data_IF_519385189953
#
_entry.id   IF_519385189953
#
_cell.length_a   1.000
_cell.length_b   1.000
_cell.length_c   1.000
_cell.angle_alpha   90.00
_cell.angle_beta   90.00
_cell.angle_gamma   90.00
#
_symmetry.space_group_name_H-M   'P 1'
#
loop_
_entity.id
_entity.type
_entity.pdbx_description
1 polymer ?
#
# COMPACT_ATOMS: atom_id res chain seq x y z
N UNK A 1 -7.65 29.22 -14.24
CA UNK A 1 -7.31 29.69 -13.07
C UNK A 1 -8.50 30.03 -12.31
N UNK A 2 -8.45 28.91 -11.32
CA UNK A 2 -9.68 28.63 -10.18
C UNK A 2 -10.85 28.62 -10.74
N UNK A 3 -11.89 27.04 -10.82
CA UNK A 3 -12.86 26.81 -11.18
C UNK A 3 -14.10 27.23 -10.70
N UNK A 4 -15.63 26.90 -11.33
CA UNK A 4 -16.48 27.53 -9.87
C UNK A 4 -16.13 26.91 -8.73
N UNK A 5 -16.06 27.49 -7.47
CA UNK A 5 -15.67 27.52 -5.72
C UNK A 5 -15.05 27.16 -5.21
N UNK A 6 -13.49 27.34 -6.35
CA UNK A 6 -12.33 27.48 -5.25
C UNK A 6 -11.45 26.50 -5.82
N UNK A 7 -11.93 25.41 -6.14
CA UNK A 7 -11.36 24.22 -6.97
C UNK A 7 -9.85 24.01 -7.87
N UNK A 8 -8.95 23.64 -7.65
CA UNK A 8 -8.30 23.52 -8.92
C UNK A 8 -8.64 22.65 -9.46
N UNK A 9 -8.84 23.79 -11.36
CA UNK A 9 -9.15 22.64 -12.10
C UNK A 9 -7.75 23.13 -13.27
N UNK A 10 -7.85 22.10 -14.02
CA UNK A 10 -6.59 21.82 -15.20
C UNK A 10 -7.73 22.50 -16.28
N UNK A 11 -7.06 23.80 -16.81
CA UNK A 11 -8.15 24.52 -18.19
C UNK A 11 -8.09 23.62 -19.52
N UNK A 12 -8.72 23.85 -20.13
CA UNK A 12 -8.81 22.69 -21.35
C UNK A 12 -7.68 23.06 -21.97
N UNK A 13 -7.31 24.79 -22.50
CA UNK A 13 -6.49 25.27 -23.51
C UNK A 13 -4.99 24.84 -22.83
N UNK A 14 -4.66 24.14 -21.52
CA UNK A 14 -3.62 23.74 -20.70
C UNK A 14 -3.16 22.32 -21.29
N UNK A 15 -4.58 21.59 -21.57
CA UNK A 15 -4.30 19.68 -21.77
C UNK A 15 -4.22 20.01 -23.46
N UNK A 16 -4.90 20.98 -24.13
CA UNK A 16 -4.50 20.99 -25.54
C UNK A 16 -3.15 21.21 -26.06
N UNK A 17 -2.81 22.22 -25.55
CA UNK A 17 -1.03 22.90 -25.61
C UNK A 17 -0.39 22.29 -24.77
N UNK A 18 -0.53 21.11 -24.29
CA UNK A 18 0.47 20.23 -23.44
C UNK A 18 1.38 19.76 -24.26
N UNK A 19 2.80 19.78 -24.23
CA UNK A 19 3.46 19.13 -25.12
C UNK A 19 3.80 17.59 -24.54
N UNK A 20 3.33 16.60 -25.47
CA UNK A 20 3.75 15.27 -25.17
C UNK A 20 4.98 14.98 -25.46
N UNK A 21 5.67 13.50 -25.17
CA UNK A 21 6.66 13.36 -26.32
C UNK A 21 5.64 11.89 -26.83
N UNK A 22 5.56 12.05 -28.02
CA UNK A 22 5.14 10.86 -29.03
C UNK A 22 6.48 10.34 -29.60
N UNK A 23 6.81 9.19 -29.16
CA UNK A 23 8.27 8.28 -29.53
C UNK A 23 7.19 7.21 -30.30
N UNK A 24 8.29 6.82 -31.84
CA UNK A 24 7.36 5.87 -32.38
C UNK A 24 6.80 4.51 -32.01
N UNK A 25 5.71 4.13 -32.86
CA UNK A 25 4.83 2.87 -32.35
C UNK A 25 5.67 1.85 -31.99
N UNK A 26 7.03 1.07 -31.94
CA UNK A 26 7.54 0.08 -31.55
C UNK A 26 7.47 0.42 -30.36
N UNK A 27 8.91 1.78 -30.02
CA UNK A 27 9.34 1.87 -28.71
C UNK A 27 7.91 2.16 -27.97
N UNK A 28 6.78 2.56 -28.49
CA UNK A 28 5.80 2.96 -27.35
C UNK A 28 5.06 1.45 -26.92
N UNK A 29 4.74 0.45 -27.93
CA UNK A 29 4.76 -0.38 -27.00
C UNK A 29 5.60 -1.83 -26.41
N UNK A 30 6.85 -1.49 -26.67
CA UNK A 30 8.03 -2.04 -25.53
C UNK A 30 8.03 -1.17 -24.09
N UNK A 31 7.78 0.03 -23.96
CA UNK A 31 7.22 0.90 -22.58
C UNK A 31 6.00 0.47 -22.44
N UNK A 32 4.49 0.09 -22.74
CA UNK A 32 3.36 0.34 -22.47
C UNK A 32 3.79 -2.07 -21.88
N UNK A 33 4.42 -2.35 -22.46
CA UNK A 33 4.66 -3.95 -22.08
C UNK A 33 5.16 -3.82 -21.10
N UNK A 34 6.28 -3.33 -21.00
CA UNK A 34 7.28 -3.02 -19.66
C UNK A 34 6.17 -2.54 -18.69
N UNK A 35 5.68 -1.33 -18.32
CA UNK A 35 4.79 -1.09 -17.47
C UNK A 35 3.64 -2.27 -17.13
N UNK A 36 2.90 -2.58 -17.74
CA UNK A 36 1.74 -3.70 -17.80
C UNK A 36 2.34 -4.58 -16.90
N UNK A 37 4.20 -5.28 -16.96
CA UNK A 37 4.37 -6.58 -16.26
C UNK A 37 5.11 -5.79 -14.57
N UNK A 38 5.23 -4.60 -14.82
CA UNK A 38 5.77 -3.92 -13.47
C UNK A 38 4.28 -3.99 -12.83
N UNK A 39 3.53 -3.51 -12.98
CA UNK A 39 2.00 -3.18 -12.70
C UNK A 39 1.88 -4.33 -11.85
N UNK A 40 1.43 -5.42 -12.67
CA UNK A 40 1.35 -7.15 -12.55
C UNK A 40 1.76 -7.47 -10.92
N UNK A 41 3.42 -6.99 -11.30
CA UNK A 41 4.11 -7.76 -9.94
C UNK A 41 3.96 -6.54 -9.11
N UNK A 42 3.35 -5.55 -8.71
CA UNK A 42 3.45 -4.74 -7.67
C UNK A 42 1.88 -4.80 -7.16
N UNK A 43 0.78 -5.31 -8.41
CA UNK A 43 -0.66 -5.87 -7.67
C UNK A 43 -0.53 -6.98 -6.71
N UNK A 44 0.31 -7.57 -7.20
CA UNK A 44 0.72 -9.65 -6.83
C UNK A 44 1.08 -9.13 -4.97
N UNK A 45 2.81 -7.87 -5.16
CA UNK A 45 3.30 -7.81 -3.93
C UNK A 45 2.43 -7.30 -3.16
N UNK A 46 1.27 -6.41 -3.52
CA UNK A 46 0.73 -5.57 -3.02
C UNK A 46 -0.89 -6.28 -2.24
N UNK A 47 -1.38 -7.56 -3.02
CA UNK A 47 -2.39 -8.71 -2.78
C UNK A 47 -1.16 -9.43 -1.50
N UNK A 48 -0.32 -9.89 -1.34
CA UNK A 48 -0.39 -10.46 -1.03
C UNK A 48 0.54 -9.72 0.27
N UNK A 49 1.14 -8.74 0.42
CA UNK A 49 0.91 -8.33 1.68
C UNK A 49 -0.45 -7.92 2.43
N UNK A 50 -1.35 -7.43 1.71
CA UNK A 50 -2.64 -6.82 2.36
C UNK A 50 -3.03 -8.38 3.30
N UNK A 51 -3.17 -9.92 2.07
CA UNK A 51 -3.36 -10.97 2.88
C UNK A 51 -2.78 -11.35 4.24
N UNK A 52 -1.25 -11.05 4.01
CA UNK A 52 -0.22 -11.53 5.10
C UNK A 52 -0.87 -10.75 6.17
N UNK A 53 -1.31 -9.34 6.40
CA UNK A 53 -1.78 -8.44 7.00
C UNK A 53 -3.05 -9.24 7.74
N UNK A 54 -3.68 -9.57 6.89
CA UNK A 54 -5.22 -9.82 7.30
C UNK A 54 -5.06 -11.78 7.63
N UNK A 55 -4.31 -12.21 8.07
CA UNK A 55 -4.06 -13.50 8.21
C UNK A 55 -3.54 -13.38 9.88
N UNK A 56 -2.41 -12.00 9.96
CA UNK A 56 -1.99 -11.74 11.44
C UNK A 56 -3.02 -11.36 11.94
N UNK A 57 -4.21 -10.26 11.59
CA UNK A 57 -4.80 -10.19 12.30
C UNK A 57 -6.21 -11.58 13.15
N UNK A 58 -6.42 -11.84 12.37
CA UNK A 58 -7.34 -13.59 12.05
C UNK A 58 -6.54 -14.28 13.42
N UNK A 59 -4.73 -14.33 13.24
CA UNK A 59 -4.33 -15.02 14.21
C UNK A 59 -3.99 -14.63 15.44
N UNK A 60 -4.08 -13.14 15.37
CA UNK A 60 -3.87 -12.34 16.84
C UNK A 60 -5.44 -12.57 17.30
N UNK A 61 -6.36 -12.62 16.50
CA UNK A 61 -8.07 -12.92 17.17
C UNK A 61 -8.64 -14.01 17.45
N UNK A 62 -7.80 -14.94 17.34
CA UNK A 62 -7.26 -16.30 17.30
C UNK A 62 -6.64 -16.93 18.51
N UNK A 63 -5.56 -16.25 18.88
CA UNK A 63 -5.01 -16.47 20.02
C UNK A 63 -5.44 -15.35 21.35
N UNK A 64 -6.11 -14.68 21.36
CA UNK A 64 -6.82 -13.63 21.89
C UNK A 64 -7.67 -14.91 22.75
N UNK A 65 -8.78 -15.21 21.84
CA UNK A 65 -9.83 -16.03 22.18
C UNK A 65 -9.45 -17.42 23.05
N UNK A 66 -8.38 -18.02 22.41
CA UNK A 66 -7.59 -18.83 23.16
C UNK A 66 -7.38 -18.79 25.04
N UNK A 67 -6.48 -17.80 24.47
CA UNK A 67 -5.90 -17.46 25.69
C UNK A 67 -7.33 -16.98 26.95
N UNK A 68 -8.61 -16.22 26.27
CA UNK A 68 -9.12 -15.87 27.62
C UNK A 68 -9.95 -17.25 27.67
N UNK A 69 -10.18 -18.13 26.52
CA UNK A 69 -11.17 -19.18 26.94
C UNK A 69 -10.10 -20.19 27.64
N UNK A 70 -9.04 -20.12 28.28
CA UNK A 70 -8.25 -21.20 28.79
C UNK A 70 -7.50 -22.14 27.94
N UNK A 71 -7.71 -21.88 26.64
CA UNK A 71 -6.88 -22.84 26.46
C UNK A 71 -5.65 -23.28 26.07
N UNK A 72 -4.85 -21.64 26.39
CA UNK A 72 -3.74 -21.52 26.38
C UNK A 72 -3.37 -20.66 27.94
N UNK A 73 -2.50 -21.37 28.94
CA UNK A 73 -2.75 -20.75 29.99
C UNK A 73 -1.49 -19.78 30.01
N UNK A 74 -1.19 -18.43 30.46
CA UNK A 74 -0.48 -17.26 30.29
C UNK A 74 -0.26 -16.91 32.01
N UNK A 75 -0.75 -17.22 33.05
CA UNK A 75 -0.61 -16.92 33.95
C UNK A 75 1.08 -16.49 34.49
N UNK A 76 2.24 -17.35 34.06
CA UNK A 76 3.39 -17.31 34.24
C UNK A 76 4.07 -16.65 33.13
N UNK A 77 3.42 -16.63 32.46
CA UNK A 77 3.81 -15.54 30.84
C UNK A 77 4.79 -14.03 31.15
N UNK A 78 5.58 -14.09 30.85
CA UNK A 78 6.40 -12.61 30.89
C UNK A 78 7.33 -12.42 29.41
N UNK A 79 6.89 -11.14 29.02
CA UNK A 79 7.26 -10.68 27.59
C UNK A 79 8.27 -10.40 28.07
N UNK A 80 9.31 -10.52 26.79
CA UNK A 80 10.76 -10.27 26.51
C UNK A 80 10.90 -9.32 25.96
N UNK A 81 11.74 -8.75 26.94
CA UNK A 81 12.93 -7.29 27.13
C UNK A 81 12.47 -6.63 25.44
N UNK A 82 12.00 -5.80 24.86
CA UNK A 82 11.06 -5.43 23.78
C UNK A 82 12.58 -3.93 24.00
N UNK A 83 13.93 -3.95 23.78
CA UNK A 83 15.26 -3.18 23.72
C UNK A 83 15.11 -2.64 22.42
N UNK A 84 14.32 -3.51 21.22
CA UNK A 84 14.95 -2.91 20.18
C UNK A 84 13.50 -2.37 19.01
N UNK A 85 12.39 -2.73 18.89
CA UNK A 85 11.42 -2.09 18.80
C UNK A 85 11.48 -0.77 18.65
N UNK A 86 12.20 0.07 17.75
CA UNK A 86 12.00 1.33 17.15
C UNK A 86 10.42 1.37 16.94
N UNK A 87 10.13 2.48 17.60
CA UNK A 87 8.17 3.43 16.89
C UNK A 87 8.54 3.37 15.67
N UNK A 88 7.69 3.17 14.74
CA UNK A 88 7.08 3.62 13.56
C UNK A 88 7.42 5.66 13.54
N UNK A 89 7.95 5.60 13.09
CA UNK A 89 7.99 7.53 13.05
C UNK A 89 6.90 7.63 12.21
N UNK A 90 6.03 8.77 12.73
CA UNK A 90 5.09 9.04 11.83
C UNK A 90 5.72 9.92 11.02
N UNK A 91 5.30 9.48 9.56
CA UNK A 91 5.55 10.33 8.74
C UNK A 91 4.33 11.28 8.16
N UNK A 92 4.42 12.23 9.14
CA UNK A 92 3.64 13.83 8.94
C UNK A 92 4.89 14.44 7.91
N UNK A 93 4.31 14.23 6.69
CA UNK A 93 4.27 15.05 5.59
C UNK A 93 3.06 15.56 4.43
#
# INVERSE_FOLDING_TARGET
>A
MTGAGGLKRVPSDFLLNYPIAIPPKPEMDAIAAFLIAQEVHYDLMEKNATQAVQLLQERRTALISAAVTGKIDVRDWVAPDTQDVEAPQEAIA
#
